data_IF_831515517387
#
_entry.id   IF_831515517387
#
_cell.length_a   1.000
_cell.length_b   1.000
_cell.length_c   1.000
_cell.angle_alpha   90.00
_cell.angle_beta   90.00
_cell.angle_gamma   90.00
#
_symmetry.space_group_name_H-M   'P 1'
#
loop_
_entity.id
_entity.type
_entity.pdbx_description
1 polymer ?
#
# COMPACT_ATOMS: atom_id res chain seq x y z
N UNK A 1 12.67 14.28 0.93
CA UNK A 1 11.79 14.00 0.04
C UNK A 1 11.12 12.76 -0.57
N UNK A 2 10.38 12.23 0.46
CA UNK A 2 10.36 10.77 0.04
C UNK A 2 10.08 10.38 -1.56
N UNK A 3 11.14 9.76 -2.16
CA UNK A 3 10.47 9.14 -3.42
C UNK A 3 9.81 8.07 -3.27
N UNK A 4 8.52 7.93 -4.48
CA UNK A 4 7.30 6.99 -4.29
C UNK A 4 7.51 6.54 -5.94
N UNK A 5 7.66 4.98 -5.62
CA UNK A 5 7.33 4.04 -7.04
C UNK A 5 6.14 2.74 -7.10
N UNK A 6 5.71 2.60 -7.65
CA UNK A 6 4.46 1.77 -8.15
C UNK A 6 5.06 0.73 -9.19
N UNK A 7 4.61 -0.65 -8.57
CA UNK A 7 4.96 -1.37 -9.84
C UNK A 7 3.70 -2.19 -10.37
N UNK A 8 3.43 -1.45 -11.62
CA UNK A 8 2.05 -2.28 -12.79
C UNK A 8 2.77 -3.30 -13.80
N UNK A 9 1.72 -3.88 -13.34
CA UNK A 9 1.49 -4.43 -14.77
C UNK A 9 -0.14 -5.62 -14.60
N UNK A 10 -0.90 -5.54 -15.62
CA UNK A 10 -2.34 -5.94 -15.88
C UNK A 10 -1.94 -7.69 -16.01
N UNK A 11 -1.07 -8.37 -15.93
CA UNK A 11 -0.85 -9.59 -16.15
C UNK A 11 -0.79 -10.08 -14.93
N UNK A 12 -1.08 -10.91 -14.30
CA UNK A 12 -0.72 -11.64 -13.04
C UNK A 12 0.42 -12.64 -13.67
N UNK A 13 0.81 -12.88 -12.36
CA UNK A 13 2.30 -13.61 -12.28
C UNK A 13 3.58 -12.98 -12.91
N UNK A 14 3.68 -12.34 -13.34
CA UNK A 14 4.79 -11.47 -13.53
C UNK A 14 5.76 -10.79 -12.68
N UNK A 15 5.57 -11.26 -10.97
CA UNK A 15 6.59 -11.22 -10.29
C UNK A 15 6.82 -9.99 -9.87
N UNK A 16 5.39 -9.13 -9.69
CA UNK A 16 5.24 -7.77 -8.73
C UNK A 16 5.79 -8.11 -7.49
N UNK A 17 4.91 -8.42 -6.77
CA UNK A 17 5.11 -8.91 -5.34
C UNK A 17 6.83 -9.13 -5.07
N UNK A 18 7.12 -9.68 -5.66
CA UNK A 18 8.35 -10.39 -5.17
C UNK A 18 9.04 -9.33 -5.87
N UNK A 19 9.16 -8.91 -7.10
CA UNK A 19 10.16 -7.44 -7.18
C UNK A 19 9.86 -6.13 -5.93
N UNK A 20 8.76 -5.98 -5.99
CA UNK A 20 8.56 -4.95 -4.86
C UNK A 20 9.47 -4.89 -3.02
N UNK A 21 9.16 -6.88 -2.76
CA UNK A 21 9.81 -7.42 -1.54
C UNK A 21 11.56 -7.42 -1.90
N UNK A 22 12.19 -7.81 -2.84
CA UNK A 22 13.56 -7.48 -3.40
C UNK A 22 13.87 -6.18 -3.27
N UNK A 23 13.35 -5.39 -3.96
CA UNK A 23 13.52 -4.37 -4.43
C UNK A 23 13.65 -3.32 -3.24
N UNK A 24 12.65 -3.34 -2.05
CA UNK A 24 12.40 -2.78 -0.76
C UNK A 24 13.59 -3.02 0.05
N UNK A 25 14.24 -4.43 0.19
CA UNK A 25 15.11 -5.07 0.84
C UNK A 25 16.39 -4.64 0.55
N UNK A 26 16.60 -4.60 -0.65
CA UNK A 26 17.94 -4.41 -1.12
C UNK A 26 18.36 -2.70 -1.04
N UNK A 27 17.19 -1.95 -1.46
CA UNK A 27 17.62 -0.69 -0.46
C UNK A 27 17.61 -0.08 0.60
N UNK A 28 16.95 -0.91 1.28
CA UNK A 28 17.45 -0.79 2.97
C UNK A 28 18.35 -1.80 3.33
N UNK A 29 19.24 -2.64 2.78
CA UNK A 29 20.53 -2.81 2.91
C UNK A 29 21.40 -1.73 2.42
N UNK A 30 20.89 -1.25 1.67
CA UNK A 30 22.03 -0.10 1.20
C UNK A 30 21.38 1.37 2.23
N UNK A 31 21.30 1.25 3.09
CA UNK A 31 21.19 2.30 4.10
C UNK A 31 19.84 3.34 3.86
N UNK A 32 18.43 3.09 2.72
CA UNK A 32 17.73 3.70 2.69
C UNK A 32 16.48 3.20 3.34
N UNK A 33 15.91 4.00 4.23
CA UNK A 33 14.39 3.93 4.54
C UNK A 33 13.37 3.70 3.87
N UNK A 34 13.18 2.42 3.82
CA UNK A 34 11.85 2.37 3.14
C UNK A 34 10.45 1.62 3.49
N UNK A 35 9.59 2.02 3.10
CA UNK A 35 8.01 1.48 3.10
C UNK A 35 7.29 1.00 2.47
N UNK A 36 7.28 -0.50 2.18
CA UNK A 36 6.74 -1.10 1.23
C UNK A 36 5.13 -1.12 1.51
N UNK A 37 4.45 -0.71 0.66
CA UNK A 37 2.86 -0.46 0.45
C UNK A 37 1.73 -1.64 -0.18
N UNK A 38 1.28 -2.78 0.82
CA UNK A 38 0.49 -3.74 -0.04
C UNK A 38 -0.89 -3.15 -0.75
N UNK A 39 -0.88 -2.82 -1.74
CA UNK A 39 -2.09 -2.32 -2.29
C UNK A 39 -3.05 -3.54 -2.74
N UNK A 40 -3.06 -4.71 -2.84
CA UNK A 40 -3.10 -5.97 -3.41
C UNK A 40 -4.47 -6.58 -2.03
N UNK A 41 -6.03 -6.63 -2.52
CA UNK A 41 -6.67 -7.27 -1.86
C UNK A 41 -6.09 -8.88 -1.16
N UNK A 42 -5.28 -9.33 -2.35
CA UNK A 42 -4.79 -11.16 -1.99
C UNK A 42 -3.70 -10.85 -0.83
N UNK A 43 -2.96 -9.69 -0.83
CA UNK A 43 -2.11 -9.32 0.55
C UNK A 43 -0.75 -10.24 0.51
N UNK A 44 -0.47 -10.44 -0.92
CA UNK A 44 0.84 -11.27 -1.46
C UNK A 44 2.05 -10.67 -0.24
N UNK A 45 2.24 -9.24 -0.57
CA UNK A 45 3.28 -8.73 -0.06
C UNK A 45 3.58 -8.72 1.26
N UNK A 46 2.36 -8.70 1.97
CA UNK A 46 1.98 -8.84 3.79
C UNK A 46 2.49 -10.50 4.34
N UNK A 47 2.05 -11.49 3.37
CA UNK A 47 1.92 -12.59 3.62
C UNK A 47 3.78 -13.16 3.67
N UNK A 48 3.97 -12.51 2.73
CA UNK A 48 5.64 -12.72 2.26
C UNK A 48 6.87 -12.60 3.32
N UNK A 49 6.06 -10.82 3.98
CA UNK A 49 6.98 -10.29 4.89
C UNK A 49 6.54 -10.92 6.05
N UNK A 50 5.87 -11.53 6.54
CA UNK A 50 5.32 -12.01 7.82
C UNK A 50 5.78 -13.50 8.04
N UNK A 51 6.26 -13.96 6.70
CA UNK A 51 6.82 -15.58 6.92
C UNK A 51 5.37 -16.18 7.01
N UNK A 52 4.51 -16.04 6.36
CA UNK A 52 3.30 -17.05 6.52
C UNK A 52 3.54 -18.05 5.27
N UNK A 53 4.43 -18.66 4.69
CA UNK A 53 4.66 -19.69 4.24
C UNK A 53 4.42 -21.01 4.97
N UNK A 54 3.84 -20.65 6.37
CA UNK A 54 3.87 -21.97 7.19
C UNK A 54 2.50 -21.19 7.42
N UNK A 55 0.67 -21.61 7.17
CA UNK A 55 -0.19 -21.91 7.57
C UNK A 55 -0.24 -21.41 9.11
N UNK A 56 0.05 -20.77 9.69
CA UNK A 56 -0.41 -19.82 10.85
C UNK A 56 -1.51 -18.74 10.74
N UNK A 57 -2.39 -19.84 10.55
CA UNK A 57 -3.70 -18.78 10.81
C UNK A 57 -3.83 -17.85 11.93
N UNK A 58 -3.54 -18.18 13.20
CA UNK A 58 -3.62 -17.80 14.31
C UNK A 58 -2.15 -16.08 14.80
N UNK A 59 -1.30 -16.74 14.02
CA UNK A 59 0.01 -15.59 13.76
C UNK A 59 -0.93 -14.82 12.84
N UNK A 60 -1.39 -14.57 11.88
CA UNK A 60 -1.75 -13.91 11.06
C UNK A 60 -3.04 -12.91 11.33
N UNK A 61 -4.35 -13.86 12.48
CA UNK A 61 -5.00 -13.30 13.30
C UNK A 61 -4.17 -12.57 14.10
N UNK A 62 -3.42 -12.70 15.13
CA UNK A 62 -2.95 -11.67 16.35
C UNK A 62 -2.34 -10.52 15.25
N UNK A 63 -1.32 -10.85 14.17
CA UNK A 63 -1.09 -9.90 14.11
C UNK A 63 -2.49 -8.55 13.09
N UNK A 64 -3.32 -9.26 12.24
CA UNK A 64 -4.34 -8.03 12.22
C UNK A 64 -5.62 -7.90 13.50
N UNK A 65 -5.51 -8.67 14.74
CA UNK A 65 -5.67 -7.95 15.99
C UNK A 65 -5.20 -6.80 16.31
N UNK A 66 -4.06 -6.92 16.65
CA UNK A 66 -3.14 -5.79 17.07
C UNK A 66 -3.52 -4.95 16.49
N UNK A 67 -3.70 -3.54 17.96
CA UNK A 67 -3.86 -2.07 17.91
C UNK A 67 -2.58 -1.42 17.12
N UNK A 68 -1.73 -2.05 17.19
CA UNK A 68 0.41 -1.12 16.98
C UNK A 68 0.27 -1.65 15.51
N UNK A 69 -0.52 -2.77 14.74
CA UNK A 69 0.00 -2.12 13.43
C UNK A 69 -1.11 -1.79 12.54
N UNK A 70 -0.59 -0.84 11.92
CA UNK A 70 -1.16 0.03 10.98
C UNK A 70 -1.44 -0.85 9.79
N UNK A 71 -2.73 -0.92 9.01
CA UNK A 71 -2.78 -1.67 7.93
C UNK A 71 -3.62 -0.63 6.83
N UNK A 72 -3.85 -0.67 5.63
CA UNK A 72 -4.35 -0.44 4.61
C UNK A 72 -5.67 0.18 5.15
N UNK A 73 -6.41 -0.52 5.58
CA UNK A 73 -8.25 -0.67 6.30
C UNK A 73 -8.25 0.77 6.78
N UNK A 74 -7.39 1.18 8.23
CA UNK A 74 -7.53 2.00 8.69
C UNK A 74 -7.29 3.60 8.10
N UNK A 75 -6.77 3.25 7.14
CA UNK A 75 -6.60 4.46 6.16
C UNK A 75 -7.43 4.76 5.01
N UNK A 76 -7.98 3.39 4.67
CA UNK A 76 -9.05 3.39 3.77
C UNK A 76 -10.52 4.38 4.46
N UNK A 77 -11.01 3.54 5.60
CA UNK A 77 -11.78 3.60 6.46
C UNK A 77 -11.84 5.38 6.90
N UNK A 78 -10.73 6.02 7.17
CA UNK A 78 -10.56 6.98 7.73
C UNK A 78 -10.99 8.03 6.10
N UNK A 79 -10.37 8.14 5.04
CA UNK A 79 -10.64 8.36 3.68
C UNK A 79 -11.70 8.52 3.34
N UNK A 80 -12.69 7.16 3.63
CA UNK A 80 -13.91 7.28 3.02
C UNK A 80 -15.15 7.82 4.34
N UNK A 81 -14.54 7.82 5.51
CA UNK A 81 -15.47 8.73 6.75
C UNK A 81 -15.00 10.57 6.25
N UNK A 82 -14.46 10.97 5.66
CA UNK A 82 -13.74 12.19 5.43
C UNK A 82 -13.45 12.54 6.45
N UNK A 83 -12.27 12.02 7.32
CA UNK A 83 -11.07 12.08 8.57
C UNK A 83 -10.32 13.38 7.49
N UNK A 84 -9.83 14.43 7.94
CA UNK A 84 -8.47 14.49 7.38
C UNK A 84 -7.37 14.30 7.61
N UNK A 85 -6.32 14.11 6.68
CA UNK A 85 -4.95 13.40 6.94
C UNK A 85 -4.09 14.30 8.61
N UNK A 86 -4.66 15.48 9.04
CA UNK A 86 -3.89 15.75 10.48
C UNK A 86 -4.98 15.11 11.47
N UNK A 87 -5.92 14.91 11.19
CA UNK A 87 -6.87 14.39 12.04
C UNK A 87 -6.41 12.89 12.23
N UNK A 88 -6.22 12.34 11.47
CA UNK A 88 -5.77 10.69 11.04
C UNK A 88 -4.47 10.67 12.11
N UNK A 89 -3.18 11.40 12.07
CA UNK A 89 -2.43 11.21 12.00
C UNK A 89 -2.34 11.80 14.07
N UNK A 90 -3.56 12.80 13.89
CA UNK A 90 -3.28 13.03 15.58
C UNK A 90 -4.12 11.83 16.25
N UNK A 91 -5.34 10.80 16.25
CA UNK A 91 -6.20 9.63 16.34
C UNK A 91 -5.44 8.41 16.44
N UNK A 92 -4.51 8.41 15.02
CA UNK A 92 -4.14 7.11 15.44
C UNK A 92 -3.00 6.67 15.85
N UNK A 93 -2.89 6.02 16.01
CA UNK A 93 -1.48 5.25 17.24
C UNK A 93 -0.75 4.11 16.98
N UNK A 94 -1.41 3.42 15.78
CA UNK A 94 -0.52 1.94 15.45
C UNK A 94 0.40 2.42 13.82
N UNK A 95 1.17 1.85 13.98
CA UNK A 95 2.26 1.92 13.09
C UNK A 95 2.51 1.22 11.89
N UNK A 96 2.85 1.63 10.77
CA UNK A 96 3.53 0.54 9.81
C UNK A 96 4.24 -0.42 10.49
N UNK A 97 4.38 -1.75 10.25
CA UNK A 97 4.63 -2.92 10.65
C UNK A 97 6.34 -2.89 10.52
N UNK A 98 6.79 -3.12 11.40
CA UNK A 98 8.79 -2.73 11.32
C UNK A 98 9.03 -4.17 10.99
N UNK A 99 9.72 -4.69 10.20
CA UNK A 99 9.98 -6.23 9.49
C UNK A 99 11.35 -6.17 10.37
N UNK A 100 11.90 -7.42 10.04
CA UNK A 100 13.59 -7.91 10.63
C UNK A 100 14.64 -6.98 10.15
N UNK A 101 14.25 -6.20 9.57
CA UNK A 101 15.34 -5.36 8.41
C UNK A 101 14.97 -3.91 8.90
N UNK A 102 16.00 -3.23 10.32
CA UNK A 102 15.77 -1.61 10.55
C UNK A 102 15.09 -0.44 9.68
N UNK A 103 15.36 -0.79 8.51
CA UNK A 103 14.82 0.68 7.63
C UNK A 103 14.04 -0.35 6.71
N UNK A 104 13.03 -0.96 6.95
CA UNK A 104 12.62 -1.57 6.15
C UNK A 104 11.31 -1.48 6.47
N UNK A 105 9.73 -0.99 6.35
CA UNK A 105 8.68 -1.19 7.18
C UNK A 105 7.43 -1.71 6.11
N UNK A 106 6.64 -2.09 6.69
CA UNK A 106 5.12 -2.54 5.72
C UNK A 106 4.56 -1.97 6.66
N UNK A 107 3.49 -1.50 5.22
CA UNK A 107 2.20 -0.89 5.34
C UNK A 107 1.28 -2.05 4.69
N UNK A 108 0.86 -2.97 5.91
CA UNK A 108 0.23 -3.81 5.47
C UNK A 108 -1.26 -3.82 4.75
N UNK A 109 -1.48 -5.40 3.63
CA UNK A 109 -2.78 -5.06 2.85
C UNK A 109 -3.81 -5.61 3.71
N UNK A 110 -5.11 -5.01 3.83
CA UNK A 110 -6.29 -6.06 4.35
C UNK A 110 -7.19 -6.99 2.92
N UNK A 111 -8.00 -7.53 3.37
CA UNK A 111 -8.45 -8.72 2.00
C UNK A 111 -9.95 -7.82 1.98
N UNK A 112 -10.53 -6.76 3.02
CA UNK A 112 -11.64 -6.24 2.76
C UNK A 112 -11.65 -4.89 2.02
N UNK A 113 -10.09 -4.77 1.61
CA UNK A 113 -9.59 -3.65 0.65
C UNK A 113 -10.18 -4.00 -0.97
N UNK A 114 -10.83 -4.91 -1.67
CA UNK A 114 -10.92 -5.11 -2.57
C UNK A 114 -12.52 -4.38 -2.63
N UNK A 115 -13.62 -4.91 -1.61
CA UNK A 115 -14.68 -4.28 -1.74
C UNK A 115 -14.88 -2.82 -1.48
N UNK A 116 -13.82 -2.01 -0.85
CA UNK A 116 -13.46 -0.63 -0.78
C UNK A 116 -12.81 0.06 -2.00
N UNK A 117 -12.12 -0.99 -2.43
CA UNK A 117 -11.51 -0.29 -3.77
C UNK A 117 -12.68 -0.02 -4.99
N UNK A 118 -13.24 -1.31 -4.70
CA UNK A 118 -14.60 -0.83 -5.68
C UNK A 118 -15.64 0.30 -5.61
N UNK A 119 -15.47 0.36 -4.09
CA UNK A 119 -16.56 1.98 -4.05
C UNK A 119 -15.34 3.23 -4.46
N UNK A 120 -14.45 2.87 -4.51
CA UNK A 120 -13.27 4.26 -4.54
C UNK A 120 -13.32 4.40 -5.92
N UNK A 121 -13.19 3.21 -6.84
CA UNK A 121 -13.09 2.93 -8.28
C UNK A 121 -14.73 3.98 -8.52
N UNK A 122 -15.55 3.38 -8.15
CA UNK A 122 -16.88 4.13 -8.31
C UNK A 122 -16.92 5.61 -8.15
N UNK A 123 -15.87 5.71 -6.86
CA UNK A 123 -16.66 7.34 -6.43
C UNK A 123 -15.94 8.09 -7.31
N UNK A 124 -14.58 7.61 -7.62
CA UNK A 124 -13.46 8.73 -8.79
C UNK A 124 -14.25 8.64 -10.02
N UNK A 125 -15.16 7.78 -10.88
CA UNK A 125 -16.11 7.90 -11.81
C UNK A 125 -17.21 8.56 -11.46
N UNK A 126 -17.62 8.72 -10.61
CA UNK A 126 -18.70 9.92 -10.16
C UNK A 126 -18.32 11.12 -9.58
N UNK A 127 -16.59 11.18 -9.27
CA UNK A 127 -16.08 12.76 -9.04
C UNK A 127 -16.27 13.87 -9.74
N UNK A 128 -16.61 13.97 -11.41
CA UNK A 128 -16.76 14.64 -11.74
C UNK A 128 -17.70 15.88 -11.62
N UNK A 129 -18.64 15.10 -10.60
CA UNK A 129 -19.76 16.03 -10.17
C UNK A 129 -20.02 15.96 -8.39
N UNK A 130 -19.16 15.26 -7.71
CA UNK A 130 -19.56 15.29 -6.25
C UNK A 130 -18.56 15.54 -5.53
N UNK A 131 -18.29 16.59 -4.78
CA UNK A 131 -17.38 17.70 -3.80
C UNK A 131 -16.35 16.26 -2.93
N UNK A 132 -17.31 15.85 -2.54
CA UNK A 132 -16.69 14.73 -1.41
C UNK A 132 -16.02 13.71 -1.97
N UNK A 133 -16.11 12.82 -3.32
CA UNK A 133 -15.20 11.84 -3.76
C UNK A 133 -13.86 12.79 -4.02
N UNK A 134 -13.97 14.06 -4.46
CA UNK A 134 -12.68 14.89 -4.80
C UNK A 134 -11.11 14.45 -4.19
N UNK A 135 -12.02 14.29 -2.52
CA UNK A 135 -10.61 14.25 -1.53
C UNK A 135 -10.25 13.09 -1.18
N UNK A 136 -10.50 11.93 -1.91
CA UNK A 136 -10.22 10.62 -1.34
C UNK A 136 -9.03 10.16 -2.06
N UNK A 137 -8.44 10.64 -3.32
CA UNK A 137 -6.97 10.66 -3.59
C UNK A 137 -6.55 11.39 -3.08
N UNK A 138 -6.60 12.62 -2.83
CA UNK A 138 -5.64 13.66 -2.08
C UNK A 138 -5.53 13.16 -0.57
N UNK A 139 -6.48 13.02 0.23
CA UNK A 139 -6.32 12.33 1.16
C UNK A 139 -5.59 11.28 1.83
N UNK A 140 -6.13 10.31 1.13
CA UNK A 140 -5.59 8.86 0.86
C UNK A 140 -3.72 9.15 0.84
N UNK A 141 -3.18 9.66 -0.46
CA UNK A 141 -1.66 10.13 -0.79
C UNK A 141 -1.09 11.14 0.68
N UNK A 142 -1.94 12.04 0.83
CA UNK A 142 -1.80 13.06 1.87
C UNK A 142 -0.97 12.22 3.29
N UNK A 143 -1.84 11.00 3.55
CA UNK A 143 -2.30 10.24 5.16
C UNK A 143 0.03 9.47 4.79
N UNK A 144 -0.07 8.99 3.63
CA UNK A 144 0.69 8.05 3.17
C UNK A 144 1.60 9.36 3.58
N UNK A 145 2.08 10.20 2.67
CA UNK A 145 3.18 11.03 2.73
C UNK A 145 3.51 11.69 4.26
N UNK A 146 2.59 12.11 5.43
CA UNK A 146 2.97 12.03 6.47
C UNK A 146 3.17 10.91 7.37
N UNK A 147 2.65 9.59 7.22
CA UNK A 147 3.65 8.86 7.61
C UNK A 147 5.20 8.21 7.27
N UNK A 148 4.84 8.30 5.75
CA UNK A 148 6.48 8.39 5.56
C UNK A 148 7.61 9.64 6.43
N UNK A 149 7.23 10.99 6.21
CA UNK A 149 7.99 11.96 6.65
C UNK A 149 8.38 12.04 8.19
N UNK A 150 7.20 11.47 9.02
CA UNK A 150 7.16 10.92 10.56
C UNK A 150 8.26 9.71 10.40
N UNK A 151 8.10 9.26 9.56
CA UNK A 151 9.08 7.71 9.67
C UNK A 151 10.57 8.30 8.93
N UNK A 152 10.84 9.23 8.64
CA UNK A 152 11.97 9.59 7.59
C UNK A 152 11.89 8.81 6.74
N UNK A 153 11.11 8.21 5.70
CA UNK A 153 11.09 7.28 4.62
C UNK A 153 11.75 8.25 3.44
N UNK A 154 12.55 6.71 2.69
CA UNK A 154 13.40 8.05 1.59
C UNK A 154 13.07 7.02 0.61
N UNK A 155 12.16 5.83 0.17
CA UNK A 155 11.32 5.45 -0.82
C UNK A 155 10.34 4.89 0.19
N UNK A 156 8.96 4.98 -0.86
CA UNK A 156 7.68 4.18 -0.60
C UNK A 156 7.74 3.56 -2.02
N UNK A 157 7.11 2.26 -1.77
CA UNK A 157 6.84 1.45 -2.63
C UNK A 157 5.78 0.75 -2.79
N UNK A 158 4.71 0.80 -3.79
CA UNK A 158 3.72 0.44 -4.32
C UNK A 158 3.38 -0.62 -4.99
N UNK A 159 3.28 -1.90 -4.18
CA UNK A 159 3.06 -3.33 -4.24
C UNK A 159 1.57 -3.39 -4.89
N UNK A 160 0.97 -3.45 -6.27
CA UNK A 160 -0.16 -2.74 -6.80
C UNK A 160 -1.02 -4.76 -7.46
N UNK A 161 -1.78 -4.53 -7.41
CA UNK A 161 -2.72 -6.04 -7.72
C UNK A 161 -2.66 -5.62 -9.68
N UNK A 162 -3.19 -7.05 -9.70
CA UNK A 162 -3.17 -7.05 -11.38
C UNK A 162 -4.41 -6.32 -12.08
N UNK A 163 -5.26 -5.88 -11.19
CA UNK A 163 -6.32 -5.44 -11.90
C UNK A 163 -6.32 -3.69 -12.09
N UNK A 164 -7.42 -3.05 -13.02
CA UNK A 164 -7.45 -1.29 -13.13
C UNK A 164 -8.30 -1.32 -11.80
N UNK A 165 -8.06 -1.08 -10.36
CA UNK A 165 -9.08 -0.79 -9.65
C UNK A 165 -8.69 1.13 -9.13
N UNK A 166 -9.41 1.38 -8.22
CA UNK A 166 -9.42 2.57 -7.93
C UNK A 166 -8.05 3.15 -7.21
N UNK A 167 -7.84 2.10 -6.39
CA UNK A 167 -6.53 2.27 -5.37
C UNK A 167 -5.05 2.19 -6.23
N UNK A 168 -5.24 1.18 -7.50
CA UNK A 168 -4.69 1.45 -8.35
C UNK A 168 -4.28 3.26 -8.99
N UNK A 169 -4.99 3.13 -9.50
CA UNK A 169 -5.12 4.37 -10.21
C UNK A 169 -4.53 5.74 -9.39
N UNK A 170 -5.27 5.89 -8.33
CA UNK A 170 -4.40 6.66 -7.04
C UNK A 170 -2.79 6.49 -7.32
N UNK A 171 -2.21 5.61 -6.49
CA UNK A 171 -1.00 4.97 -6.46
C UNK A 171 -0.03 5.43 -7.86
N UNK A 172 -0.90 4.87 -9.19
CA UNK A 172 -0.12 5.18 -10.52
C UNK A 172 0.02 6.97 -10.34
N UNK A 173 -1.12 7.64 -10.63
CA UNK A 173 -1.01 8.88 -10.82
C UNK A 173 -0.35 9.81 -9.82
N UNK A 174 -0.06 9.23 -8.30
CA UNK A 174 1.22 10.16 -7.36
C UNK A 174 2.41 9.40 -7.38
N UNK A 175 2.93 8.51 -8.39
CA UNK A 175 3.64 8.06 -7.56
C UNK A 175 5.19 8.71 -8.86
N UNK A 176 6.46 9.42 -8.07
CA UNK A 176 7.45 9.61 -8.92
C UNK A 176 7.88 8.67 -10.12
N UNK A 177 7.91 7.58 -9.61
CA UNK A 177 8.62 6.66 -10.61
C UNK A 177 7.24 5.35 -11.00
N UNK A 178 7.24 4.52 -12.15
CA UNK A 178 6.86 3.17 -12.08
C UNK A 178 7.72 2.20 -13.09
N UNK A 179 7.46 1.03 -12.20
CA UNK A 179 8.20 -0.28 -12.78
C UNK A 179 7.29 -1.21 -13.61
N UNK A 180 7.70 -1.73 -14.86
CA UNK A 180 6.54 -2.30 -15.40
C UNK A 180 7.15 -3.79 -15.24
N UNK A 181 7.28 -5.20 -14.42
CA UNK A 181 7.73 -6.25 -14.93
C UNK A 181 6.86 -6.76 -16.14
N UNK A 182 7.78 -7.49 -16.78
CA UNK A 182 6.99 -7.68 -17.89
C UNK A 182 8.12 -9.55 -18.31
N UNK A 183 6.81 -10.18 -18.83
CA UNK A 183 7.28 -11.95 -18.79
C UNK A 183 7.67 -11.81 -20.35
N UNK A 184 8.85 -12.94 -20.71
CA UNK A 184 8.95 -12.83 -22.10
C UNK A 184 7.74 -14.23 -22.29
N UNK A 185 6.59 -13.55 -23.14
CA UNK A 185 5.79 -14.22 -23.66
C UNK A 185 4.92 -13.51 -25.53
N UNK A 186 4.17 -14.55 -25.80
CA UNK A 186 3.52 -13.57 -26.81
C UNK A 186 2.33 -12.66 -26.52
N UNK A 187 2.06 -12.50 -25.52
CA UNK A 187 0.88 -11.97 -25.08
C UNK A 187 0.85 -10.09 -24.06
N UNK A 188 2.60 -10.07 -23.90
CA UNK A 188 2.96 -9.09 -23.39
C UNK A 188 3.09 -8.00 -23.98
#
# INVERSE_FOLDING_TARGET
MTKTLCLFNHKGGVSKTTTSFNLGWSLAEANQKVLLVDLDSQCNLTGLILGTEAIDDDAIREFYQSRDNLTLKQIIDAVMNGVSPDEFMRNEKSKPFQTKHKNLSLLAGHIEAAEIDSQISVALKIASGVPVTRNIPINFISILQKIANQLNIDYMIFDLSPNVSGLNEIALMSSDYFIVPTSPDYFC
#
